data_IF_778200078476
#
_entry.id   IF_778200078476
#
_cell.length_a   1.000
_cell.length_b   1.000
_cell.length_c   1.000
_cell.angle_alpha   90.00
_cell.angle_beta   90.00
_cell.angle_gamma   90.00
#
_symmetry.space_group_name_H-M   'P 1'
#
loop_
_entity.id
_entity.type
_entity.pdbx_description
1 polymer ?
#
# COMPACT_ATOMS: atom_id res chain seq x y z
N UNK A 1 15.00 4.22 -31.08
CA UNK A 1 13.96 4.52 -30.92
C UNK A 1 14.36 6.16 -30.03
N UNK A 2 14.11 7.13 -30.40
CA UNK A 2 14.37 8.31 -29.85
C UNK A 2 13.23 8.67 -28.85
N UNK A 3 13.68 9.23 -27.89
CA UNK A 3 12.96 8.77 -26.66
C UNK A 3 11.50 10.07 -26.26
N UNK A 4 11.19 9.16 -25.73
CA UNK A 4 9.49 9.75 -25.31
C UNK A 4 9.48 10.65 -23.58
N UNK A 5 9.21 12.16 -23.83
CA UNK A 5 9.29 12.63 -22.63
C UNK A 5 7.68 13.01 -22.73
N UNK A 6 7.63 12.48 -20.89
CA UNK A 6 6.05 13.07 -20.80
C UNK A 6 6.48 14.77 -19.77
N UNK A 7 5.65 15.87 -20.40
CA UNK A 7 5.64 16.47 -19.69
C UNK A 7 4.54 16.86 -18.29
N UNK A 8 5.49 16.62 -17.45
CA UNK A 8 4.64 16.67 -15.82
C UNK A 8 4.49 18.21 -15.33
N UNK A 9 3.81 19.15 -16.21
CA UNK A 9 3.40 20.35 -15.81
C UNK A 9 2.24 20.47 -14.99
N UNK A 10 1.05 19.42 -14.21
CA UNK A 10 0.81 19.85 -13.48
C UNK A 10 0.64 18.60 -12.49
N UNK A 11 1.94 19.75 -11.22
CA UNK A 11 2.04 19.00 -9.88
C UNK A 11 0.98 19.57 -9.08
N UNK A 12 0.27 18.68 -8.94
CA UNK A 12 -1.66 18.64 -8.09
C UNK A 12 -0.71 18.80 -6.70
N UNK A 13 -0.51 20.08 -6.53
CA UNK A 13 -0.76 20.76 -5.30
C UNK A 13 -1.88 20.49 -4.56
N UNK A 14 -1.97 19.10 -3.99
CA UNK A 14 -2.93 18.72 -3.29
C UNK A 14 -3.47 19.48 -2.39
N UNK A 15 -2.99 20.91 -2.48
CA UNK A 15 -3.60 22.54 -1.59
C UNK A 15 -4.91 22.63 -2.10
N UNK A 16 -6.01 22.53 -0.99
CA UNK A 16 -7.04 22.84 -1.02
C UNK A 16 -8.42 22.26 -1.58
N UNK A 17 -8.72 21.36 -1.34
CA UNK A 17 -10.10 20.59 -0.78
C UNK A 17 -10.23 20.14 0.33
N UNK A 18 -11.00 20.48 1.18
CA UNK A 18 -11.80 21.05 2.66
C UNK A 18 -11.28 19.73 2.98
N UNK A 19 -10.23 18.87 3.33
CA UNK A 19 -10.10 17.46 4.31
C UNK A 19 -10.00 17.67 5.46
N UNK A 20 -10.42 17.41 6.81
CA UNK A 20 -10.28 17.60 7.64
C UNK A 20 -8.92 16.60 7.99
N UNK A 21 -7.93 17.70 8.65
CA UNK A 21 -6.25 17.34 8.09
C UNK A 21 -6.16 16.13 8.74
N UNK A 22 -6.10 14.87 8.24
CA UNK A 22 -5.73 13.28 8.31
C UNK A 22 -4.44 13.24 8.67
N UNK A 23 -3.85 12.54 9.88
CA UNK A 23 -2.46 11.82 10.13
C UNK A 23 -2.24 11.03 9.64
N UNK A 24 -1.16 11.24 7.99
CA UNK A 24 -0.16 10.95 6.85
C UNK A 24 1.40 10.95 7.56
N UNK A 25 1.88 10.00 8.16
CA UNK A 25 3.21 10.55 8.74
C UNK A 25 4.51 9.55 7.40
N UNK A 26 3.52 8.90 6.64
CA UNK A 26 4.23 8.46 5.34
C UNK A 26 3.39 8.19 4.35
N UNK A 27 4.10 7.38 3.14
CA UNK A 27 2.96 7.15 1.79
C UNK A 27 2.02 5.82 2.50
N UNK A 28 2.22 4.87 3.70
CA UNK A 28 1.69 3.55 3.89
C UNK A 28 0.31 3.92 4.82
N UNK A 29 0.25 4.79 5.64
CA UNK A 29 -0.25 5.01 6.60
C UNK A 29 -1.07 6.37 6.64
N UNK A 30 -2.56 6.67 7.05
CA UNK A 30 -3.16 7.71 7.01
C UNK A 30 -4.19 7.13 8.20
N UNK A 31 -4.33 7.94 9.32
CA UNK A 31 -5.73 7.90 10.53
C UNK A 31 -6.31 9.20 10.31
N UNK A 32 -7.40 9.22 9.98
CA UNK A 32 -8.79 10.30 9.72
C UNK A 32 -9.09 10.32 11.13
N UNK A 33 -9.69 11.48 11.36
CA UNK A 33 -10.54 11.96 12.58
C UNK A 33 -11.39 11.53 12.83
N UNK A 34 -12.53 10.99 12.37
CA UNK A 34 -13.07 9.75 12.56
C UNK A 34 -12.89 8.52 13.12
N UNK A 35 -11.32 8.38 13.33
CA UNK A 35 -11.12 7.16 13.47
C UNK A 35 -10.80 6.02 12.37
N UNK A 36 -10.94 6.09 10.71
CA UNK A 36 -10.57 5.25 10.22
C UNK A 36 -9.55 5.44 9.70
N UNK A 37 -8.68 3.97 10.11
CA UNK A 37 -7.22 3.61 10.00
C UNK A 37 -7.49 3.28 8.21
N UNK A 38 -6.47 3.70 7.34
CA UNK A 38 -6.32 3.09 5.92
C UNK A 38 -4.40 2.87 5.91
N UNK A 39 -4.67 1.96 5.10
CA UNK A 39 -3.26 1.36 4.55
C UNK A 39 -3.86 1.04 3.36
N UNK A 40 -2.25 2.17 2.66
CA UNK A 40 -2.35 1.82 1.19
C UNK A 40 -0.81 0.66 1.16
N UNK A 41 -1.40 0.05 -0.01
CA UNK A 41 -0.25 -0.87 -0.07
C UNK A 41 0.01 -0.39 -1.87
N UNK A 42 1.29 -0.42 -1.59
CA UNK A 42 1.99 -0.27 -2.92
C UNK A 42 2.54 -1.51 -3.77
N UNK A 43 2.13 -2.75 -2.94
CA UNK A 43 2.51 -4.16 -4.36
C UNK A 43 0.91 -4.48 -4.31
N UNK A 44 0.68 -5.18 -5.78
CA UNK A 44 -0.04 -5.22 -6.35
C UNK A 44 -0.15 -6.42 -5.88
N UNK A 45 -2.39 -6.81 -5.89
CA UNK A 45 -2.48 -8.42 -5.30
C UNK A 45 -2.93 -8.89 -6.64
N UNK A 46 -2.65 -10.22 -6.67
CA UNK A 46 -2.65 -10.87 -7.72
C UNK A 46 -3.12 -12.76 -7.06
N UNK A 47 -3.28 -12.58 -5.95
CA UNK A 47 -3.39 -14.10 -5.43
C UNK A 47 -3.09 -14.26 -3.49
N UNK A 48 -1.88 -13.73 -3.99
CA UNK A 48 -0.88 -13.95 -2.72
C UNK A 48 -1.08 -13.44 -1.72
N UNK A 49 -2.14 -12.75 -1.18
CA UNK A 49 -2.37 -12.12 -0.33
C UNK A 49 -1.73 -10.70 0.66
N UNK A 50 -0.96 -9.98 -0.70
CA UNK A 50 0.24 -8.88 0.12
C UNK A 50 -1.01 -7.52 0.84
N UNK A 51 -2.02 -7.59 0.19
CA UNK A 51 -3.36 -6.91 0.79
C UNK A 51 -3.52 -7.25 2.02
N UNK A 52 -3.25 -8.58 2.31
CA UNK A 52 -3.59 -8.98 3.78
C UNK A 52 -1.84 -8.80 5.00
N UNK A 53 -1.24 -9.61 4.36
CA UNK A 53 -0.06 -9.89 5.15
C UNK A 53 1.17 -8.42 5.01
N UNK A 54 0.97 -7.33 4.64
CA UNK A 54 1.47 -6.07 4.37
C UNK A 54 0.81 -5.15 5.11
N UNK A 55 -0.24 -4.70 5.41
CA UNK A 55 -1.15 -4.42 6.20
C UNK A 55 -0.96 -4.63 7.66
N UNK A 56 -0.63 -5.90 8.24
CA UNK A 56 -1.35 -6.58 9.00
C UNK A 56 0.33 -5.88 9.81
N UNK A 57 1.31 -5.88 9.41
CA UNK A 57 3.00 -5.37 9.29
C UNK A 57 2.60 -4.29 10.34
N UNK A 58 1.78 -3.66 9.82
CA UNK A 58 1.45 -2.03 9.91
C UNK A 58 0.49 -2.18 11.19
N UNK A 59 -0.56 -2.69 11.68
CA UNK A 59 -1.15 -3.07 12.59
C UNK A 59 -0.92 -3.22 13.39
N UNK A 60 0.37 -4.75 13.87
CA UNK A 60 0.93 -4.93 14.70
C UNK A 60 1.42 -4.15 15.68
N UNK A 61 2.72 -3.47 14.05
CA UNK A 61 3.31 -2.08 15.38
C UNK A 61 2.45 -1.12 15.82
N UNK A 62 1.55 -1.03 15.43
CA UNK A 62 0.49 0.31 15.71
C UNK A 62 -0.30 -0.08 16.89
N UNK A 63 -0.26 -1.46 16.77
CA UNK A 63 -1.19 -1.99 18.16
C UNK A 63 -3.05 -1.26 17.35
N UNK A 64 -3.20 -1.73 16.34
CA UNK A 64 -4.46 -1.89 15.61
C UNK A 64 -5.28 -3.23 16.13
N UNK A 65 -6.33 -3.11 16.30
CA UNK A 65 -7.48 -3.93 15.79
C UNK A 65 -7.68 -3.91 14.09
N UNK A 66 -7.15 -5.35 13.99
CA UNK A 66 -7.63 -5.92 12.56
C UNK A 66 -8.87 -5.65 11.81
N UNK A 67 -9.56 -5.92 13.10
CA UNK A 67 -11.11 -5.54 12.03
C UNK A 67 -11.63 -4.34 11.58
N UNK A 68 -11.03 -3.21 12.18
CA UNK A 68 -10.93 -2.10 12.01
C UNK A 68 -10.30 -0.89 10.65
N UNK A 69 -9.35 -1.61 10.43
CA UNK A 69 -8.42 -1.38 9.42
C UNK A 69 -9.37 -1.54 8.02
N UNK A 70 -9.00 0.09 7.42
CA UNK A 70 -9.05 -0.44 5.85
C UNK A 70 -8.27 -0.18 5.27
N UNK A 71 -8.06 -1.25 4.06
CA UNK A 71 -6.99 -1.48 2.58
C UNK A 71 -7.06 -0.67 1.71
N UNK A 72 -6.19 -0.18 0.93
CA UNK A 72 -6.54 0.83 -0.49
C UNK A 72 -5.13 0.10 -1.08
N UNK A 73 -5.63 0.16 -2.00
CA UNK A 73 -4.19 -0.22 -3.23
C UNK A 73 -3.78 1.42 -3.68
N UNK A 74 -2.31 1.61 -3.54
CA UNK A 74 -1.69 2.69 -3.87
C UNK A 74 -1.74 2.99 -5.12
N UNK A 75 -1.71 4.56 -5.79
CA UNK A 75 -2.35 4.89 -6.74
C UNK A 75 -0.76 4.29 -8.19
N UNK A 76 0.58 4.59 -7.24
CA UNK A 76 1.55 4.19 -7.29
C UNK A 76 1.78 3.00 -7.31
N UNK A 77 2.01 1.89 -7.85
CA UNK A 77 2.35 0.65 -7.32
C UNK A 77 3.62 0.02 -8.06
N UNK A 78 4.85 -0.40 -7.00
CA UNK A 78 5.79 -1.10 -7.58
C UNK A 78 5.77 -2.60 -8.08
N UNK A 79 4.59 -2.53 -8.28
CA UNK A 79 4.40 -4.18 -8.78
C UNK A 79 4.80 -5.10 -7.61
N UNK A 80 4.49 -6.45 -8.30
CA UNK A 80 4.67 -7.68 -7.11
C UNK A 80 5.74 -8.37 -8.47
N UNK A 81 6.75 -9.20 -7.76
CA UNK A 81 7.69 -9.72 -8.75
C UNK A 81 9.00 -10.15 -7.66
N UNK A 82 9.69 -11.31 -8.10
CA UNK A 82 10.92 -12.22 -7.58
C UNK A 82 11.19 -12.59 -6.09
N UNK A 83 9.35 -12.66 -5.22
CA UNK A 83 8.66 -13.08 -3.84
C UNK A 83 9.49 -12.07 -2.93
N UNK A 84 9.73 -10.66 -3.20
CA UNK A 84 10.05 -9.56 -2.85
C UNK A 84 9.14 -8.64 -1.43
N UNK A 85 7.98 -8.93 -1.93
CA UNK A 85 7.10 -7.95 -0.71
C UNK A 85 7.42 -7.95 0.38
N UNK A 86 7.48 -9.40 0.90
CA UNK A 86 7.58 -9.55 1.97
C UNK A 86 8.81 -9.01 3.04
N UNK A 87 9.64 -9.60 1.95
CA UNK A 87 11.45 -9.19 2.54
C UNK A 87 11.91 -7.72 2.33
N UNK A 88 11.35 -7.52 1.02
CA UNK A 88 11.61 -6.09 0.94
C UNK A 88 11.03 -5.36 1.99
N UNK A 89 9.82 -5.27 2.34
CA UNK A 89 8.81 -4.37 3.29
C UNK A 89 9.14 -4.34 4.19
N UNK A 90 9.63 -6.22 5.01
CA UNK A 90 9.14 -6.24 6.52
C UNK A 90 9.70 -5.46 7.29
N UNK A 91 11.24 -4.88 7.42
CA UNK A 91 11.48 -3.77 8.17
C UNK A 91 11.44 -2.28 7.82
N UNK A 92 10.88 -2.05 6.64
CA UNK A 92 10.44 -0.54 6.18
C UNK A 92 8.76 -0.74 6.78
N UNK A 93 7.91 -1.09 6.84
CA UNK A 93 6.62 -1.11 7.10
C UNK A 93 6.63 -1.67 8.69
N UNK A 94 7.81 -2.03 9.24
CA UNK A 94 7.51 -2.43 10.71
C UNK A 94 8.26 -0.72 11.17
N UNK A 95 8.91 0.17 10.53
CA UNK A 95 9.30 1.06 11.16
C UNK A 95 8.19 2.21 10.55
N UNK A 96 7.43 1.90 10.07
CA UNK A 96 6.64 2.86 9.38
C UNK A 96 5.65 2.88 10.60
N UNK A 97 5.02 1.73 10.72
CA UNK A 97 4.27 1.40 12.28
C UNK A 97 4.28 2.07 13.36
N UNK A 98 5.77 1.94 13.84
CA UNK A 98 6.19 2.18 15.12
C UNK A 98 6.17 3.59 15.21
N UNK A 99 6.46 4.41 14.24
CA UNK A 99 6.85 5.70 14.21
C UNK A 99 5.33 6.15 14.31
N UNK A 100 4.42 6.27 13.34
CA UNK A 100 3.22 6.40 13.64
C UNK A 100 2.60 6.14 14.55
N UNK A 101 2.60 5.26 15.27
CA UNK A 101 2.61 4.42 16.98
C UNK A 101 3.15 6.15 17.75
N UNK A 102 4.70 6.01 17.66
CA UNK A 102 5.10 7.00 18.23
C UNK A 102 4.65 8.27 18.53
N UNK A 103 4.35 8.90 17.13
CA UNK A 103 3.93 10.51 16.96
C UNK A 103 2.60 10.38 17.89
N UNK A 104 1.44 9.65 17.74
CA UNK A 104 0.24 9.30 18.46
C UNK A 104 0.41 9.29 20.09
N UNK A 105 1.12 8.46 20.69
CA UNK A 105 1.29 8.17 21.81
C UNK A 105 2.28 10.05 22.24
N UNK A 106 2.87 10.61 21.59
CA UNK A 106 3.49 11.87 21.70
C UNK A 106 2.36 12.83 21.94
N UNK A 107 1.43 12.95 20.74
CA UNK A 107 0.18 13.61 20.74
C UNK A 107 -0.71 13.66 22.07
N UNK A 108 -1.21 12.38 22.33
CA UNK A 108 -1.68 11.89 23.93
C UNK A 108 -1.06 12.57 25.16
N UNK A 109 0.24 12.77 24.89
CA UNK A 109 1.27 12.90 26.07
C UNK A 109 1.00 14.48 25.87
N UNK A 110 1.23 15.01 24.89
CA UNK A 110 0.87 16.52 24.91
C UNK A 110 -0.53 16.96 24.98
N UNK A 111 -1.49 16.35 24.62
CA UNK A 111 -2.58 16.74 25.27
C UNK A 111 -3.50 17.04 26.31
N UNK A 112 -2.51 15.61 26.90
CA UNK A 112 -3.09 15.53 28.44
C UNK A 112 -1.98 15.81 29.74
N UNK A 113 -0.70 16.54 28.90
CA UNK A 113 0.53 17.37 29.62
C UNK A 113 0.88 16.35 31.08
N UNK A 114 1.44 15.01 30.36
CA UNK A 114 2.26 14.65 31.22
C UNK A 114 2.95 13.46 30.24
N UNK A 115 4.08 12.38 30.63
CA UNK A 115 5.09 12.25 30.19
C UNK A 115 4.80 10.96 29.59
N UNK A 116 4.95 10.55 28.21
CA UNK A 116 4.67 9.70 26.87
C UNK A 116 4.70 8.19 27.22
N UNK A 117 6.00 8.02 28.58
CA UNK A 117 6.20 6.50 29.25
C UNK A 117 4.99 6.31 29.93
N UNK A 118 3.88 7.18 30.31
CA UNK A 118 2.90 6.93 31.19
C UNK A 118 1.73 6.60 29.90
N UNK A 119 2.00 6.89 28.44
CA UNK A 119 0.67 6.22 27.78
C UNK A 119 1.10 4.87 27.55
N UNK A 120 0.15 4.65 27.09
CA UNK A 120 0.61 3.45 26.13
C UNK A 120 -0.92 2.95 24.97
N UNK A 121 -0.68 2.38 23.91
CA UNK A 121 -1.23 1.96 22.81
C UNK A 121 -2.05 0.52 22.87
N UNK A 122 -3.20 0.52 22.82
CA UNK A 122 -4.15 -0.42 22.61
C UNK A 122 -5.35 -0.53 21.70
N UNK A 123 -5.21 -1.42 21.17
CA UNK A 123 -6.30 -1.82 20.55
C UNK A 123 -6.99 -0.21 19.31
N UNK A 124 -5.61 0.24 18.78
CA UNK A 124 -6.11 1.68 18.14
C UNK A 124 -6.85 2.69 18.80
N UNK A 125 -6.13 2.60 20.26
CA UNK A 125 -6.40 3.51 21.56
C UNK A 125 -5.37 3.71 22.00
N UNK A 126 -4.74 4.98 22.70
CA UNK A 126 -3.67 5.84 23.52
C UNK A 126 -4.64 5.39 24.69
N UNK A 127 -4.02 4.80 25.88
CA UNK A 127 -4.43 4.82 27.17
C UNK A 127 -3.19 5.80 28.16
N UNK A 128 -3.71 6.68 29.19
CA UNK A 128 -3.10 7.18 29.90
C UNK A 128 -3.27 6.08 31.38
N UNK A 129 -2.32 5.40 31.82
CA UNK A 129 -1.80 4.07 32.44
C UNK A 129 -2.14 5.21 34.14
N UNK A 130 -1.62 6.20 34.30
CA UNK A 130 -2.12 6.37 35.66
C UNK A 130 -3.27 6.81 36.00
N UNK A 131 -4.25 7.11 34.96
CA UNK A 131 -5.77 8.33 35.21
C UNK A 131 -7.04 7.09 34.16
N UNK A 132 -6.38 5.90 33.55
CA UNK A 132 -7.38 5.29 32.92
C UNK A 132 -7.99 5.92 31.56
N UNK A 133 -7.43 7.63 31.51
CA UNK A 133 -7.82 8.50 30.18
C UNK A 133 -7.56 7.65 29.11
N UNK A 134 -8.54 7.77 28.16
CA UNK A 134 -8.28 7.18 26.88
C UNK A 134 -8.55 8.90 25.47
N UNK A 135 -7.38 8.16 24.31
CA UNK A 135 -7.80 8.85 23.36
C UNK A 135 -8.04 7.56 22.20
N UNK A 136 -8.81 7.68 20.95
CA UNK A 136 -8.91 7.01 19.82
C UNK A 136 -7.60 7.72 19.09
N UNK A 137 -7.02 6.92 18.02
CA UNK A 137 -6.00 7.49 16.93
C UNK A 137 -6.78 8.91 16.48
N UNK A 138 -7.86 8.38 15.96
CA UNK A 138 -8.81 9.19 15.27
C UNK A 138 -8.93 11.11 15.80
N UNK A 139 -8.89 10.59 16.86
CA UNK A 139 -8.89 12.10 18.23
C UNK A 139 -7.68 12.57 18.19
N UNK A 140 -6.38 12.12 17.69
CA UNK A 140 -5.46 12.69 18.01
C UNK A 140 -4.24 12.92 16.65
N UNK A 141 -5.36 12.22 14.96
CA UNK A 141 -4.54 12.71 13.87
C UNK A 141 -4.30 14.19 13.76
N UNK A 142 -5.11 14.71 13.90
CA UNK A 142 -4.97 16.49 14.08
C UNK A 142 -3.57 17.02 14.98
N UNK A 143 -3.40 16.60 15.89
CA UNK A 143 -1.96 16.85 16.80
C UNK A 143 -1.09 15.96 16.50
N UNK A 144 -1.26 14.55 16.04
CA UNK A 144 -0.22 14.17 15.94
C UNK A 144 0.43 14.33 14.41
N UNK A 145 -0.09 14.80 13.49
CA UNK A 145 0.35 15.75 12.06
C UNK A 145 0.86 16.41 11.73
N UNK A 146 1.16 17.20 13.21
CA UNK A 146 2.10 18.90 13.45
C UNK A 146 3.42 18.33 14.26
N UNK A 147 3.48 17.28 14.80
CA UNK A 147 5.00 16.26 15.01
C UNK A 147 5.67 16.69 14.38
N UNK A 148 7.39 16.64 14.65
CA UNK A 148 7.88 16.14 13.78
C UNK A 148 8.16 14.48 13.70
N UNK A 149 8.69 13.79 12.88
CA UNK A 149 9.55 12.61 12.99
C UNK A 149 10.10 12.43 13.73
N UNK A 150 9.83 11.35 14.71
CA UNK A 150 10.84 10.95 15.78
C UNK A 150 12.06 10.25 14.53
N UNK A 151 13.21 10.45 15.43
CA UNK A 151 14.47 10.32 14.89
C UNK A 151 14.89 8.28 15.01
N UNK A 152 14.65 8.25 16.42
CA UNK A 152 14.55 6.97 16.73
C UNK A 152 13.49 5.82 17.06
N UNK A 153 12.75 5.12 16.99
CA UNK A 153 11.81 4.25 17.14
C UNK A 153 11.57 2.88 17.76
N UNK A 154 11.37 2.39 18.52
CA UNK A 154 11.77 1.10 19.25
C UNK A 154 10.73 -0.14 18.07
N UNK A 155 11.04 -1.08 17.62
CA UNK A 155 10.24 -1.90 17.37
C UNK A 155 9.65 -2.70 17.96
N UNK A 156 8.44 -3.13 17.90
CA UNK A 156 7.99 -4.26 18.83
C UNK A 156 8.96 -5.59 18.68
N UNK A 157 8.95 -6.24 20.05
CA UNK A 157 10.01 -7.76 19.79
C UNK A 157 9.18 -8.83 19.27
N UNK A 158 9.38 -9.62 17.91
CA UNK A 158 8.86 -10.58 17.55
C UNK A 158 7.73 -11.79 18.99
N UNK A 159 8.33 -11.38 19.96
CA UNK A 159 7.57 -12.28 21.00
C UNK A 159 6.50 -11.81 21.92
N UNK A 160 5.97 -10.37 21.15
CA UNK A 160 5.35 -9.44 21.74
C UNK A 160 3.95 -9.71 21.06
N UNK A 161 4.10 -10.05 19.34
CA UNK A 161 3.15 -9.63 18.46
C UNK A 161 1.96 -10.61 18.65
N UNK A 162 0.97 -10.47 18.32
CA UNK A 162 -0.50 -10.31 18.73
C UNK A 162 -1.81 -10.57 17.17
N UNK A 163 -0.76 -9.97 16.30
CA UNK A 163 -1.12 -10.45 14.92
C UNK A 163 -0.79 -10.95 14.06
N UNK A 164 0.28 -10.50 13.77
CA UNK A 164 1.49 -11.33 13.31
C UNK A 164 1.53 -12.84 14.05
N UNK A 165 1.54 -13.81 12.97
CA UNK A 165 1.39 -15.44 13.42
C UNK A 165 0.06 -16.05 13.59
N UNK A 166 -0.97 -14.80 13.45
CA UNK A 166 -2.32 -15.43 13.58
C UNK A 166 -2.78 -16.25 12.32
N UNK A 167 -3.94 -16.67 12.72
CA UNK A 167 -4.54 -16.96 11.07
C UNK A 167 -5.80 -15.84 11.22
N UNK A 168 -5.60 -14.89 11.29
CA UNK A 168 -6.34 -13.50 11.13
C UNK A 168 -7.06 -13.42 9.72
N UNK A 169 -8.78 -13.42 9.57
CA UNK A 169 -9.17 -13.44 8.25
C UNK A 169 -9.00 -12.33 7.21
N UNK A 170 -8.37 -12.84 6.24
CA UNK A 170 -7.96 -11.89 5.11
C UNK A 170 -9.57 -11.00 4.41
N UNK A 171 -9.25 -9.80 3.79
CA UNK A 171 -10.00 -8.32 3.97
C UNK A 171 -10.44 -8.60 2.78
N UNK A 172 -9.65 -8.99 1.48
CA UNK A 172 -9.83 -9.13 0.21
C UNK A 172 -10.90 -10.25 -0.32
N UNK A 173 -10.79 -11.42 1.07
CA UNK A 173 -11.69 -12.93 0.20
C UNK A 173 -13.06 -12.55 0.15
N UNK A 174 -13.73 -11.65 0.76
CA UNK A 174 -15.04 -11.30 0.03
C UNK A 174 -15.19 -11.36 -1.72
N UNK A 175 -14.31 -10.18 -1.86
CA UNK A 175 -14.53 -9.57 -2.98
C UNK A 175 -13.92 -11.00 -3.80
N UNK A 176 -12.88 -11.54 -3.30
CA UNK A 176 -12.74 -13.07 -4.82
C UNK A 176 -13.40 -14.04 -5.06
N UNK A 177 -14.07 -14.54 -3.54
CA UNK A 177 -15.12 -15.25 -3.44
C UNK A 177 -16.43 -15.06 -4.38
N UNK A 178 -16.83 -13.84 -4.47
CA UNK A 178 -17.87 -13.33 -4.89
C UNK A 178 -17.66 -13.09 -6.43
N UNK A 179 -16.29 -12.83 -6.94
CA UNK A 179 -16.37 -12.22 -8.37
C UNK A 179 -16.06 -10.67 -8.66
N UNK A 180 -15.91 -10.32 -7.07
CA UNK A 180 -16.30 -8.68 -7.43
C UNK A 180 -14.43 -8.06 -7.42
N UNK A 181 -13.75 -9.15 -7.43
CA UNK A 181 -12.71 -8.32 -7.35
C UNK A 181 -11.89 -7.96 -8.76
N UNK A 182 -11.71 -7.49 -8.85
CA UNK A 182 -11.01 -6.56 -10.42
C UNK A 182 -9.82 -6.78 -10.83
N UNK A 183 -9.29 -7.68 -11.79
CA UNK A 183 -7.78 -8.17 -12.17
C UNK A 183 -7.40 -7.25 -13.52
N UNK A 184 -6.45 -7.09 -13.90
CA UNK A 184 -6.34 -6.66 -14.88
C UNK A 184 -6.53 -7.37 -16.26
N UNK A 185 -7.14 -8.14 -16.87
CA UNK A 185 -7.80 -9.42 -17.34
C UNK A 185 -9.78 -8.54 -17.56
N UNK A 186 -9.88 -8.09 -16.42
CA UNK A 186 -10.93 -7.80 -16.13
C UNK A 186 -11.54 -6.11 -16.95
N UNK A 187 -10.44 -6.10 -16.96
CA UNK A 187 -10.35 -4.03 -16.81
C UNK A 187 -10.32 -4.20 -18.77
N UNK A 188 -11.94 -3.37 -19.31
CA UNK A 188 -12.16 -3.05 -20.29
C UNK A 188 -12.18 -1.26 -20.84
N UNK A 189 -11.42 -0.82 -21.44
CA UNK A 189 -11.68 0.73 -21.84
C UNK A 189 -11.75 0.60 -23.39
N UNK A 190 -12.50 2.08 -23.62
CA UNK A 190 -13.14 2.61 -25.06
C UNK A 190 -11.95 2.71 -25.87
N UNK A 191 -11.84 1.63 -27.29
CA UNK A 191 -10.70 1.84 -28.16
C UNK A 191 -9.61 1.03 -27.56
N UNK A 192 -9.56 -0.31 -26.83
CA UNK A 192 -8.92 -1.10 -26.09
C UNK A 192 -8.13 -2.03 -27.17
N UNK A 193 -6.80 -2.11 -27.21
CA UNK A 193 -6.81 -2.94 -28.25
C UNK A 193 -6.13 -4.12 -27.58
N UNK A 194 -5.57 -4.84 -28.03
CA UNK A 194 -4.95 -6.27 -27.47
C UNK A 194 -3.62 -6.67 -27.85
N UNK A 195 -2.61 -6.70 -27.68
CA UNK A 195 -1.03 -7.10 -28.11
C UNK A 195 -0.83 -8.62 -27.82
N UNK A 196 -0.45 -9.44 -28.46
CA UNK A 196 0.46 -10.75 -28.21
C UNK A 196 1.87 -10.31 -28.95
N UNK A 197 2.83 -10.98 -28.13
CA UNK A 197 3.96 -11.08 -28.11
C UNK A 197 4.41 -12.58 -28.85
N UNK A 198 4.33 -12.95 -30.42
CA UNK A 198 5.31 -14.00 -30.88
C UNK A 198 6.49 -14.04 -30.58
N UNK A 199 7.16 -15.19 -29.40
CA UNK A 199 8.45 -15.34 -29.20
C UNK A 199 8.96 -16.48 -30.05
N UNK A 200 10.48 -16.03 -29.94
CA UNK A 200 11.28 -17.20 -30.44
C UNK A 200 11.37 -18.10 -30.22
N UNK A 201 11.15 -19.19 -30.61
CA UNK A 201 10.48 -20.77 -29.82
C UNK A 201 11.97 -21.43 -29.45
N UNK A 202 13.09 -20.83 -29.97
CA UNK A 202 14.56 -21.18 -29.32
C UNK A 202 15.34 -20.16 -28.52
N UNK A 203 15.45 -20.60 -27.22
CA UNK A 203 16.36 -19.70 -26.16
C UNK A 203 17.16 -19.55 -26.98
N UNK A 204 17.64 -18.00 -26.50
CA UNK A 204 18.77 -16.92 -26.87
C UNK A 204 18.35 -16.56 -28.49
N UNK A 205 17.60 -17.19 -29.29
CA UNK A 205 17.67 -16.50 -30.83
C UNK A 205 17.16 -15.38 -30.90
N UNK A 206 17.63 -15.18 -31.83
CA UNK A 206 17.31 -13.28 -32.47
C UNK A 206 16.28 -13.28 -33.32
N UNK A 207 15.32 -11.99 -33.89
CA UNK A 207 14.66 -12.08 -34.91
C UNK A 207 15.74 -11.52 -36.05
N UNK A 208 15.82 -12.52 -37.13
CA UNK A 208 16.78 -12.44 -38.32
C UNK A 208 15.59 -11.22 -39.22
N UNK A 209 14.76 -11.83 -40.13
CA UNK A 209 13.90 -11.11 -40.54
C UNK A 209 12.23 -11.80 -40.80
N UNK A 210 10.90 -10.96 -41.05
CA UNK A 210 9.86 -11.07 -40.90
C UNK A 210 9.13 -10.75 -41.68
N UNK A 211 8.46 -11.49 -41.85
CA UNK A 211 7.01 -11.18 -43.66
C UNK A 211 5.55 -11.34 -42.91
N UNK A 212 5.27 -9.94 -42.53
CA UNK A 212 3.91 -9.77 -41.69
C UNK A 212 2.88 -9.85 -42.86
N UNK A 213 3.02 -10.00 -44.23
CA UNK A 213 2.06 -9.46 -45.17
C UNK A 213 0.77 -10.74 -44.92
N UNK A 214 1.11 -12.09 -44.57
CA UNK A 214 -0.29 -12.57 -44.24
C UNK A 214 -1.09 -12.66 -43.17
N UNK A 215 -0.47 -12.17 -42.04
CA UNK A 215 -0.71 -11.87 -41.11
C UNK A 215 -1.43 -10.31 -40.41
N UNK A 216 -0.83 -9.46 -41.38
CA UNK A 216 -2.12 -8.19 -41.53
C UNK A 216 -2.98 -8.17 -42.21
N UNK A 217 -3.01 -9.63 -43.16
CA UNK A 217 -4.36 -9.62 -43.80
C UNK A 217 -5.49 -10.04 -43.24
N UNK A 218 -5.50 -10.61 -41.90
CA UNK A 218 -6.40 -10.91 -40.37
C UNK A 218 -7.05 -9.89 -40.58
N UNK A 219 -8.26 -10.18 -40.26
CA UNK A 219 -9.26 -9.07 -39.87
C UNK A 219 -8.95 -9.01 -38.45
N UNK A 220 -9.16 -7.67 -38.24
CA UNK A 220 -9.11 -7.31 -36.69
C UNK A 220 -7.32 -6.68 -36.11
N UNK A 221 -6.03 -7.73 -37.26
CA UNK A 221 -5.12 -7.00 -36.64
C UNK A 221 -4.55 -5.85 -37.38
N UNK A 222 -4.42 -4.97 -36.20
CA UNK A 222 -4.06 -3.52 -36.89
C UNK A 222 -2.32 -3.52 -36.77
N UNK A 223 -1.71 -3.98 -36.16
CA UNK A 223 0.24 -3.54 -36.97
C UNK A 223 0.29 -4.83 -36.40
N UNK A 224 1.83 -5.19 -36.69
CA UNK A 224 3.01 -6.07 -36.42
C UNK A 224 4.26 -5.49 -36.78
N UNK A 225 4.72 -5.62 -35.31
CA UNK A 225 6.45 -4.67 -35.44
C UNK A 225 7.45 -5.52 -34.45
N UNK A 226 8.37 -5.41 -34.73
CA UNK A 226 9.70 -6.06 -34.11
C UNK A 226 9.53 -5.46 -32.86
N UNK A 227 9.84 -6.57 -31.66
CA UNK A 227 9.94 -6.09 -30.09
C UNK A 227 11.57 -6.88 -29.40
N UNK A 228 11.75 -6.19 -28.53
CA UNK A 228 13.59 -6.83 -27.76
C UNK A 228 13.55 -8.15 -27.78
N UNK A 229 12.28 -8.89 -27.38
CA UNK A 229 12.10 -10.42 -27.14
C UNK A 229 10.78 -11.28 -28.13
N UNK A 230 10.87 -10.75 -29.40
CA UNK A 230 9.82 -10.96 -30.19
C UNK A 230 9.44 -9.98 -31.44
N UNK A 231 7.86 -10.49 -31.65
CA UNK A 231 7.38 -10.03 -32.62
C UNK A 231 6.03 -9.80 -32.21
#
# INVERSE_FOLDING_TARGET
VIGFHLPFSNRLLAAGLGLKRSFAPNAWIIVQPDNQVIFKVTKSEMGQGVWTSLPMILAEEMDLDWSTIKIEQALESEGTGGSRSIRGLWKPLRKAGATAKDMLLEAAAQEWKVEKSDCVAENGMINHKPTGKKFKYGELAIAASKLSLPGKVLLKNPSDFKLIGTDALRKDTPLKVNGQAQFAMDVHLEGMVYAFVVRCPIFGGTLKSMDTRKAMAINGVLNIFEVSNGI
#
